data_IF_550730460570
#
_entry.id   IF_550730460570
#
_cell.length_a   1.000
_cell.length_b   1.000
_cell.length_c   1.000
_cell.angle_alpha   90.00
_cell.angle_beta   90.00
_cell.angle_gamma   90.00
#
_symmetry.space_group_name_H-M   'P 1'
#
loop_
_entity.id
_entity.type
_entity.pdbx_description
1 polymer ?
#
# COMPACT_ATOMS: atom_id res chain seq x y z
N UNK A 1 -8.13 8.95 30.90
CA UNK A 1 -7.92 9.66 30.05
C UNK A 1 -6.21 9.96 29.48
N UNK A 2 -5.90 8.86 28.78
CA UNK A 2 -4.89 8.54 28.29
C UNK A 2 -4.23 9.76 27.48
N UNK A 3 -2.57 10.75 28.01
CA UNK A 3 -2.26 11.52 27.67
C UNK A 3 -2.01 11.16 25.96
N UNK A 4 -2.39 12.77 25.24
CA UNK A 4 -2.07 12.26 23.90
C UNK A 4 -0.73 12.26 23.53
N UNK A 5 -0.35 10.96 22.77
CA UNK A 5 1.19 11.20 22.12
C UNK A 5 1.80 11.95 21.34
N UNK A 6 2.77 12.47 21.33
CA UNK A 6 3.53 13.43 21.44
C UNK A 6 3.54 13.25 19.85
N UNK A 7 3.71 13.92 18.72
CA UNK A 7 3.42 13.95 17.58
C UNK A 7 5.35 13.33 16.93
N UNK A 8 6.05 14.04 17.81
CA UNK A 8 7.28 13.11 17.71
C UNK A 8 7.57 11.55 18.11
N UNK A 9 6.67 11.56 18.91
CA UNK A 9 6.75 9.96 19.27
C UNK A 9 5.86 8.76 18.24
N UNK A 10 5.05 9.59 17.38
CA UNK A 10 4.41 9.26 16.11
C UNK A 10 5.11 8.87 14.79
N UNK A 11 6.08 9.95 14.96
CA UNK A 11 6.91 9.83 13.90
C UNK A 11 8.27 8.83 14.16
N UNK A 12 8.52 8.68 15.41
CA UNK A 12 9.65 8.03 15.65
C UNK A 12 9.03 6.84 15.28
N UNK A 13 7.82 6.43 15.86
CA UNK A 13 7.21 4.88 15.77
C UNK A 13 6.88 4.40 14.26
N UNK A 14 6.43 5.31 13.40
CA UNK A 14 6.55 5.06 11.90
C UNK A 14 7.78 4.87 11.45
N UNK A 15 8.93 5.30 11.24
CA UNK A 15 10.15 5.36 10.67
C UNK A 15 10.85 4.38 11.54
N UNK A 16 10.78 3.71 12.67
CA UNK A 16 11.32 2.80 13.31
C UNK A 16 10.46 1.74 12.56
N UNK A 17 9.40 1.48 12.59
CA UNK A 17 8.32 0.37 11.65
C UNK A 17 8.77 0.06 10.39
N UNK A 18 8.87 1.27 9.62
CA UNK A 18 9.75 1.32 8.19
C UNK A 18 10.53 0.47 8.42
N UNK A 19 11.65 1.32 9.09
CA UNK A 19 13.33 0.77 9.05
C UNK A 19 13.19 -0.71 9.01
N UNK A 20 12.69 -1.04 10.53
CA UNK A 20 12.37 -2.81 10.65
C UNK A 20 11.80 -3.68 9.58
N UNK A 21 10.94 -3.36 8.93
CA UNK A 21 10.19 -3.42 7.95
C UNK A 21 11.31 -3.72 6.44
N UNK A 22 11.71 -2.60 6.10
CA UNK A 22 13.16 -2.91 5.27
C UNK A 22 14.49 -3.53 5.46
N UNK A 23 14.32 -3.42 6.34
CA UNK A 23 15.68 -4.21 7.29
C UNK A 23 15.58 -6.09 7.28
N UNK A 24 14.50 -6.49 7.50
CA UNK A 24 14.03 -7.51 7.66
C UNK A 24 13.38 -8.74 6.08
N UNK A 25 12.86 -7.76 5.29
CA UNK A 25 12.84 -8.16 4.26
C UNK A 25 14.19 -8.39 3.45
N UNK A 26 15.03 -7.37 3.28
CA UNK A 26 16.22 -7.34 2.59
C UNK A 26 17.11 -8.48 3.53
N UNK A 27 17.13 -8.24 4.35
CA UNK A 27 18.53 -9.04 5.06
C UNK A 27 17.95 -11.11 4.63
N UNK A 28 16.02 -10.86 4.94
CA UNK A 28 15.68 -12.09 4.35
C UNK A 28 16.17 -12.81 2.87
N UNK A 29 15.47 -11.58 2.00
CA UNK A 29 15.96 -11.60 0.32
C UNK A 29 17.62 -12.60 0.75
N UNK A 30 18.44 -11.41 1.02
CA UNK A 30 19.77 -11.39 1.01
C UNK A 30 20.41 -12.92 1.34
N UNK A 31 19.65 -13.69 2.92
CA UNK A 31 19.91 -14.46 3.17
C UNK A 31 19.68 -15.86 2.41
N UNK A 32 18.29 -15.69 1.92
CA UNK A 32 18.01 -16.89 1.22
C UNK A 32 18.39 -16.99 -0.31
N UNK A 33 18.62 -16.18 -0.92
CA UNK A 33 19.24 -15.73 -2.23
C UNK A 33 21.10 -16.76 -1.91
N UNK A 34 21.47 -16.13 -1.06
CA UNK A 34 22.60 -17.33 -0.74
C UNK A 34 22.94 -18.48 -0.31
N UNK A 35 21.37 -18.52 0.22
CA UNK A 35 21.26 -19.85 0.56
C UNK A 35 21.38 -21.04 -0.25
N UNK A 36 20.05 -20.31 -0.98
CA UNK A 36 19.39 -21.44 -2.23
C UNK A 36 19.95 -21.25 -3.36
N UNK A 37 20.27 -20.49 -3.48
CA UNK A 37 20.72 -19.88 -5.00
C UNK A 37 19.58 -19.00 -5.71
N UNK A 38 20.01 -18.81 -7.16
CA UNK A 38 19.32 -18.28 -7.84
C UNK A 38 17.79 -19.79 -8.50
N UNK A 39 16.57 -18.84 -9.03
CA UNK A 39 15.36 -19.94 -9.19
C UNK A 39 15.88 -20.88 -10.08
N UNK A 40 15.74 -22.12 -9.72
CA UNK A 40 16.40 -23.35 -10.41
C UNK A 40 17.39 -23.67 -10.20
N UNK A 41 18.28 -23.09 -9.61
CA UNK A 41 19.44 -23.95 -9.16
C UNK A 41 19.59 -25.03 -8.07
N UNK A 42 18.23 -24.78 -7.00
CA UNK A 42 18.00 -25.83 -5.97
C UNK A 42 16.01 -25.43 -6.07
N UNK A 43 15.95 -27.10 -4.96
CA UNK A 43 14.51 -27.18 -5.00
C UNK A 43 13.95 -26.29 -3.73
N UNK A 44 12.94 -26.81 -3.52
CA UNK A 44 12.12 -26.27 -2.17
C UNK A 44 12.87 -26.71 -1.07
N UNK A 45 12.96 -26.26 0.04
CA UNK A 45 13.46 -26.17 0.95
C UNK A 45 12.25 -26.26 2.11
N UNK A 46 11.50 -27.38 2.19
CA UNK A 46 10.41 -27.41 3.09
C UNK A 46 10.80 -27.27 4.39
N UNK A 47 9.19 -26.39 5.29
CA UNK A 47 9.59 -26.36 6.40
C UNK A 47 8.39 -27.30 7.01
N UNK A 48 7.33 -27.72 5.91
CA UNK A 48 6.11 -28.32 6.43
C UNK A 48 6.03 -29.02 5.03
N UNK A 49 6.19 -30.21 4.42
CA UNK A 49 5.74 -30.91 3.57
C UNK A 49 4.87 -30.40 2.82
N UNK A 50 4.90 -29.86 1.54
CA UNK A 50 3.54 -29.91 0.51
C UNK A 50 2.57 -28.89 0.96
N UNK A 51 2.99 -27.79 1.71
CA UNK A 51 2.58 -26.85 2.66
C UNK A 51 3.53 -25.58 2.64
N UNK A 52 4.71 -25.63 3.09
CA UNK A 52 5.26 -24.11 3.28
C UNK A 52 6.79 -24.80 2.89
N UNK A 53 6.99 -23.64 2.47
CA UNK A 53 8.63 -23.86 1.79
C UNK A 53 9.15 -22.63 1.44
N UNK A 54 10.60 -22.73 1.24
CA UNK A 54 11.22 -21.79 0.58
C UNK A 54 11.86 -22.04 -0.32
N UNK A 55 11.70 -20.82 -1.55
CA UNK A 55 11.97 -21.17 -2.60
C UNK A 55 11.97 -19.89 -3.42
N UNK A 56 13.29 -19.60 -3.99
CA UNK A 56 13.98 -18.12 -4.91
C UNK A 56 12.79 -18.34 -6.34
N UNK A 57 12.50 -17.12 -6.03
CA UNK A 57 11.56 -16.97 -7.90
C UNK A 57 11.71 -15.06 -7.82
N UNK A 58 11.86 -14.75 -8.80
CA UNK A 58 12.03 -13.51 -9.19
C UNK A 58 11.19 -13.10 -10.39
N UNK A 59 10.55 -11.92 -9.77
CA UNK A 59 9.20 -11.52 -10.04
C UNK A 59 9.77 -9.75 -10.67
N UNK A 60 9.10 -9.81 -12.23
CA UNK A 60 9.37 -8.51 -12.65
C UNK A 60 8.25 -7.78 -13.05
N UNK A 61 6.88 -8.34 -12.10
CA UNK A 61 5.75 -7.75 -12.42
C UNK A 61 5.35 -7.65 -11.29
N UNK A 62 3.51 -7.44 -10.61
CA UNK A 62 2.90 -7.50 -9.68
C UNK A 62 2.85 -9.06 -9.17
N UNK A 63 2.00 -9.18 -7.98
CA UNK A 63 1.16 -10.67 -7.94
C UNK A 63 0.82 -10.89 -9.27
N UNK A 64 0.83 -12.44 -9.13
CA UNK A 64 0.01 -13.31 -10.21
C UNK A 64 0.51 -12.87 -11.64
N UNK A 65 2.03 -12.22 -11.55
CA UNK A 65 2.55 -12.06 -12.94
C UNK A 65 1.96 -10.67 -13.87
N UNK A 66 0.86 -9.96 -13.16
CA UNK A 66 0.24 -9.41 -13.66
C UNK A 66 1.56 -7.96 -14.32
N UNK A 67 1.59 -7.32 -15.15
CA UNK A 67 2.36 -6.28 -15.66
C UNK A 67 4.26 -6.52 -16.02
N UNK A 68 3.68 -7.69 -16.18
CA UNK A 68 5.14 -8.29 -16.76
C UNK A 68 6.40 -7.30 -17.09
N UNK A 69 7.68 -7.31 -16.78
CA UNK A 69 8.51 -6.29 -17.64
C UNK A 69 8.45 -4.89 -17.38
N UNK A 70 6.79 -4.03 -16.69
CA UNK A 70 6.04 -2.80 -16.44
C UNK A 70 7.27 -1.98 -15.21
N UNK A 71 8.08 -2.43 -14.90
CA UNK A 71 9.65 -2.22 -14.02
C UNK A 71 9.37 -0.54 -13.72
N UNK A 72 9.45 0.41 -15.11
CA UNK A 72 9.12 1.98 -14.74
C UNK A 72 7.86 2.22 -14.73
N UNK A 73 6.89 1.31 -14.60
CA UNK A 73 5.15 2.00 -14.13
C UNK A 73 5.50 1.64 -12.20
N UNK A 74 6.03 0.41 -12.19
CA UNK A 74 5.84 -0.01 -10.28
C UNK A 74 7.00 1.05 -9.80
N UNK A 75 7.86 1.68 -10.28
CA UNK A 75 8.91 2.22 -9.82
C UNK A 75 8.06 3.92 -9.82
N UNK A 76 7.27 4.44 -10.82
CA UNK A 76 6.74 5.45 -10.78
C UNK A 76 5.68 5.81 -9.58
N UNK A 77 4.77 3.99 -9.43
CA UNK A 77 3.55 4.14 -8.29
C UNK A 77 4.35 3.87 -7.07
N UNK A 78 5.21 3.24 -6.99
CA UNK A 78 6.16 3.51 -5.72
C UNK A 78 6.60 4.81 -4.97
N UNK A 79 6.92 5.31 -5.94
CA UNK A 79 7.60 7.12 -5.38
C UNK A 79 6.26 8.01 -5.36
N UNK A 80 5.02 7.39 -6.12
CA UNK A 80 3.63 8.59 -5.83
C UNK A 80 3.32 7.64 -4.19
N UNK A 81 2.93 6.45 -3.92
CA UNK A 81 2.55 5.91 -2.78
C UNK A 81 3.63 6.78 -1.88
N UNK A 82 4.63 6.34 -1.87
CA UNK A 82 5.40 6.84 -1.04
C UNK A 82 5.53 8.75 -0.30
N UNK A 83 5.35 9.19 -1.14
CA UNK A 83 5.24 10.50 -1.55
C UNK A 83 3.88 11.42 -0.99
N UNK A 84 3.02 10.36 -1.19
CA UNK A 84 1.18 10.60 -0.38
C UNK A 84 1.39 10.14 1.01
N UNK A 85 1.77 8.87 1.33
CA UNK A 85 1.92 8.71 2.88
C UNK A 85 3.32 9.34 3.45
N UNK A 86 3.74 9.60 2.98
CA UNK A 86 4.86 11.08 3.62
C UNK A 86 3.67 12.32 4.00
N UNK A 87 3.52 12.48 2.90
CA UNK A 87 2.56 13.80 2.98
C UNK A 87 1.49 13.68 4.26
N UNK A 88 1.10 12.55 4.41
CA UNK A 88 -0.52 12.35 5.29
C UNK A 88 0.35 12.36 6.77
N UNK A 89 1.27 11.49 7.12
CA UNK A 89 1.94 11.19 8.01
C UNK A 89 2.37 12.60 8.69
N UNK A 90 2.88 13.48 7.58
CA UNK A 90 2.95 15.21 7.93
C UNK A 90 2.12 15.86 8.31
N UNK A 91 1.12 15.86 7.90
CA UNK A 91 0.16 16.12 7.97
C UNK A 91 -0.57 16.66 9.21
N UNK A 92 0.18 15.19 10.33
CA UNK A 92 -0.89 15.03 12.13
C UNK A 92 -1.55 14.82 11.75
N UNK A 93 -2.84 14.03 10.87
CA UNK A 93 -3.58 13.33 11.25
C UNK A 93 -4.15 12.71 12.16
N UNK A 94 -3.51 11.82 12.32
CA UNK A 94 -4.02 10.95 13.14
C UNK A 94 -3.35 11.07 15.16
N UNK A 95 -3.80 11.24 15.93
CA UNK A 95 -3.94 11.15 17.57
C UNK A 95 -3.76 9.58 17.95
N UNK A 96 -3.57 8.55 16.90
CA UNK A 96 -3.34 7.25 17.79
C UNK A 96 -1.95 6.62 16.89
N UNK A 97 -1.63 5.56 17.96
CA UNK A 97 0.12 5.11 17.01
C UNK A 97 -0.47 4.19 16.04
N UNK A 98 -1.80 3.48 15.94
CA UNK A 98 -1.80 2.57 14.67
C UNK A 98 -2.14 2.66 13.63
N UNK A 99 -2.39 4.27 13.13
CA UNK A 99 -2.17 4.55 11.92
C UNK A 99 -0.57 5.17 11.45
N UNK A 100 0.47 5.50 12.25
CA UNK A 100 1.80 5.69 11.97
C UNK A 100 2.74 4.38 11.81
N UNK A 101 2.15 3.13 12.97
CA UNK A 101 2.37 1.97 12.54
C UNK A 101 2.45 1.37 11.54
N UNK A 102 0.92 1.37 10.95
CA UNK A 102 -0.02 0.37 9.82
C UNK A 102 1.08 0.88 8.18
N UNK A 103 1.05 2.60 8.56
CA UNK A 103 1.56 3.01 6.95
C UNK A 103 3.25 2.83 7.09
N UNK A 104 3.80 2.79 8.47
CA UNK A 104 5.36 2.26 8.60
C UNK A 104 5.33 0.89 7.82
N UNK A 105 4.59 0.09 8.35
CA UNK A 105 4.48 -1.06 7.72
C UNK A 105 4.19 -1.15 5.78
N UNK A 106 3.44 -0.51 5.38
CA UNK A 106 3.14 -0.23 3.94
C UNK A 106 4.47 0.68 2.93
N UNK A 107 4.76 1.68 4.25
CA UNK A 107 5.84 2.28 3.43
C UNK A 107 7.19 1.23 3.45
N UNK A 108 7.26 0.64 4.55
CA UNK A 108 8.75 -0.30 4.89
C UNK A 108 8.35 -1.36 3.60
N UNK A 109 7.41 -1.68 3.19
CA UNK A 109 7.26 -2.85 2.04
C UNK A 109 7.20 -2.01 0.87
N UNK A 110 6.63 -0.95 0.64
CA UNK A 110 7.30 -0.40 -0.84
C UNK A 110 8.49 -0.23 -1.24
N UNK A 111 9.49 0.11 -0.30
CA UNK A 111 11.13 0.30 0.39
C UNK A 111 11.77 -0.78 -0.53
N UNK A 112 11.75 -1.94 0.10
CA UNK A 112 11.63 -3.54 0.28
C UNK A 112 11.80 -2.87 -1.18
N UNK A 113 10.56 -3.52 -1.83
CA UNK A 113 10.10 -3.77 -3.69
C UNK A 113 10.72 -2.91 -4.01
N UNK A 114 11.21 -1.99 -3.76
CA UNK A 114 11.60 -0.72 -5.11
C UNK A 114 12.88 -0.83 -4.93
N UNK A 115 14.00 -1.34 -3.49
CA UNK A 115 15.10 -1.94 -4.08
C UNK A 115 15.60 -2.81 -4.89
N UNK A 116 14.82 -3.85 -4.79
CA UNK A 116 15.26 -4.77 -6.09
C UNK A 116 14.50 -4.54 -7.45
N UNK A 117 13.62 -3.56 -7.56
CA UNK A 117 12.92 -2.71 -8.82
C UNK A 117 14.34 -1.61 -9.51
N UNK A 118 15.01 -0.90 -8.19
CA UNK A 118 15.53 -0.44 -9.16
C UNK A 118 17.16 -1.23 -9.04
N UNK A 119 17.04 -2.23 -8.92
CA UNK A 119 18.52 -3.41 -9.02
C UNK A 119 19.56 -3.17 -8.05
N UNK A 120 19.23 -2.85 -6.96
CA UNK A 120 19.98 -2.23 -5.89
C UNK A 120 20.87 -3.42 -5.08
N UNK A 121 20.26 -4.60 -5.39
CA UNK A 121 20.52 -6.15 -4.88
C UNK A 121 21.90 -6.50 -6.07
N UNK A 122 21.88 -5.83 -7.04
CA UNK A 122 23.33 -6.38 -7.56
C UNK A 122 23.34 -7.41 -8.51
N UNK A 123 22.38 -8.25 -8.46
CA UNK A 123 22.47 -9.03 -9.50
C UNK A 123 22.33 -8.30 -10.97
N UNK A 124 22.87 -9.66 -11.98
CA UNK A 124 22.81 -9.52 -13.13
C UNK A 124 22.27 -11.03 -13.99
N UNK A 125 21.50 -10.61 -15.14
CA UNK A 125 21.05 -12.14 -15.94
C UNK A 125 22.66 -12.68 -16.11
N UNK A 126 22.18 -13.76 -15.98
CA UNK A 126 23.41 -14.84 -16.59
C UNK A 126 22.77 -15.53 -17.46
N UNK A 127 23.63 -16.50 -18.28
CA UNK A 127 23.27 -17.83 -19.01
C UNK A 127 22.43 -18.47 -18.23
N UNK A 128 22.61 -18.81 -16.59
CA UNK A 128 21.48 -20.11 -16.27
C UNK A 128 20.41 -19.36 -16.88
N UNK A 129 20.13 -18.17 -16.37
CA UNK A 129 18.83 -17.49 -16.12
C UNK A 129 18.29 -17.45 -17.62
N UNK A 130 19.21 -17.22 -18.74
CA UNK A 130 18.66 -17.19 -20.12
C UNK A 130 18.22 -18.86 -20.16
N UNK A 131 18.89 -19.87 -20.01
CA UNK A 131 18.50 -21.10 -20.19
C UNK A 131 16.98 -21.57 -19.42
N UNK A 132 16.98 -20.87 -18.41
CA UNK A 132 15.60 -21.67 -17.70
C UNK A 132 14.18 -20.89 -17.64
N UNK A 133 14.95 -19.20 -18.14
CA UNK A 133 13.26 -18.90 -18.37
C UNK A 133 13.09 -18.03 -19.65
N UNK A 134 14.12 -18.61 -20.78
CA UNK A 134 14.26 -18.30 -21.91
C UNK A 134 13.83 -17.10 -22.36
N UNK A 135 14.65 -16.29 -21.97
CA UNK A 135 14.85 -14.79 -22.04
C UNK A 135 16.01 -14.23 -22.86
N UNK A 136 15.72 -13.29 -23.58
CA UNK A 136 16.62 -13.06 -24.88
C UNK A 136 17.89 -13.27 -23.99
N UNK A 137 19.52 -13.92 -24.82
CA UNK A 137 20.79 -13.85 -24.67
C UNK A 137 21.15 -12.45 -24.62
N UNK A 138 20.56 -11.60 -25.07
CA UNK A 138 21.20 -10.02 -24.94
C UNK A 138 20.87 -9.94 -23.42
N UNK A 139 19.88 -10.29 -22.97
CA UNK A 139 20.15 -9.62 -21.59
C UNK A 139 21.33 -9.97 -20.44
N UNK A 140 21.88 -11.09 -21.18
CA UNK A 140 22.79 -11.20 -20.07
C UNK A 140 24.16 -10.90 -19.80
N UNK A 141 24.50 -10.55 -18.95
CA UNK A 141 25.40 -10.00 -18.06
C UNK A 141 24.66 -8.22 -17.76
N UNK A 142 23.25 -7.68 -18.18
CA UNK A 142 22.79 -7.12 -18.02
C UNK A 142 22.21 -6.63 -16.39
N UNK A 143 22.00 -5.60 -15.95
CA UNK A 143 21.57 -5.74 -14.90
C UNK A 143 20.44 -6.15 -14.39
N UNK A 144 19.91 -6.93 -13.28
CA UNK A 144 18.66 -7.26 -13.29
C UNK A 144 17.70 -6.49 -12.33
N UNK A 145 15.68 -5.96 -12.98
CA UNK A 145 15.24 -5.63 -12.31
C UNK A 145 14.19 -6.48 -11.74
N UNK A 146 14.90 -6.82 -10.68
CA UNK A 146 13.06 -8.32 -10.44
C UNK A 146 13.31 -8.52 -9.05
N UNK A 147 11.67 -7.94 -8.28
CA UNK A 147 11.69 -8.53 -7.03
C UNK A 147 12.21 -10.19 -6.69
N UNK A 148 12.48 -9.93 -5.52
CA UNK A 148 13.38 -11.20 -4.92
C UNK A 148 12.53 -11.76 -3.99
N UNK A 149 11.10 -13.04 -4.62
CA UNK A 149 10.27 -13.71 -3.73
C UNK A 149 10.74 -14.39 -3.75
N UNK A 150 10.51 -15.37 -2.45
CA UNK A 150 11.16 -16.50 -1.60
C UNK A 150 9.96 -17.33 -0.59
N UNK A 151 9.09 -16.85 -0.29
CA UNK A 151 8.17 -17.65 0.49
C UNK A 151 6.77 -18.43 -0.39
N UNK A 152 7.04 -19.79 -0.69
CA UNK A 152 6.15 -20.66 -1.18
C UNK A 152 5.20 -21.30 -0.02
N UNK A 153 3.85 -20.83 -0.54
CA UNK A 153 2.59 -21.65 -0.10
C UNK A 153 1.63 -22.46 -0.81
N UNK A 154 1.53 -23.82 -0.07
CA UNK A 154 0.38 -25.01 -1.08
C UNK A 154 -0.86 -24.64 -0.24
N UNK A 155 -1.76 -24.79 -1.05
CA UNK A 155 -3.34 -24.84 -0.67
C UNK A 155 -3.86 -25.63 -1.23
N UNK A 156 -3.62 -27.63 -0.59
CA UNK A 156 -3.72 -28.49 -1.61
C UNK A 156 -2.84 -28.39 -2.95
N UNK A 157 -3.24 -28.68 -4.00
CA UNK A 157 -2.91 -28.49 -5.40
C UNK A 157 -2.43 -27.21 -6.03
N UNK A 158 -2.98 -25.74 -4.99
CA UNK A 158 -2.82 -24.68 -5.71
C UNK A 158 -1.65 -24.47 -4.88
N UNK A 159 -0.63 -23.77 -6.04
CA UNK A 159 0.50 -23.19 -5.82
C UNK A 159 -0.13 -21.33 -5.86
N UNK A 160 0.09 -21.01 -4.04
CA UNK A 160 0.59 -19.47 -4.40
C UNK A 160 1.64 -18.85 -4.47
N UNK A 161 1.77 -17.36 -5.48
CA UNK A 161 2.90 -17.29 -6.01
C UNK A 161 3.53 -16.86 -4.89
N UNK A 162 4.61 -17.37 -5.32
CA UNK A 162 5.52 -16.63 -4.20
C UNK A 162 5.75 -15.38 -4.13
N UNK A 163 6.16 -15.07 -2.82
CA UNK A 163 6.63 -13.39 -2.10
C UNK A 163 7.22 -13.61 -1.20
N UNK A 164 7.32 -12.09 -0.21
CA UNK A 164 8.39 -11.79 0.14
C UNK A 164 7.91 -11.10 1.59
N UNK A 165 9.00 -10.40 2.63
CA UNK A 165 7.98 -9.89 3.90
C UNK A 165 7.17 -8.84 3.72
N UNK A 166 8.13 -7.90 2.42
CA UNK A 166 7.39 -6.55 1.81
C UNK A 166 6.25 -6.89 1.49
N UNK A 167 6.00 -7.62 0.64
CA UNK A 167 4.38 -8.01 0.27
C UNK A 167 3.48 -8.47 1.10
N UNK A 168 3.54 -8.60 2.35
CA UNK A 168 3.56 -9.56 3.66
C UNK A 168 3.20 -7.91 4.29
N UNK A 169 4.08 -7.41 4.55
CA UNK A 169 3.86 -5.76 5.50
C UNK A 169 2.97 -4.76 4.33
N UNK A 170 2.70 -5.22 3.11
CA UNK A 170 2.01 -4.41 2.25
C UNK A 170 0.90 -5.08 2.66
N UNK A 171 0.41 -6.08 2.63
CA UNK A 171 -1.10 -6.67 2.48
C UNK A 171 -1.84 -6.59 4.03
N UNK A 172 -0.80 -6.80 4.49
CA UNK A 172 -1.00 -6.66 6.40
C UNK A 172 -1.75 -4.86 6.82
N UNK A 173 -0.77 -4.19 5.75
CA UNK A 173 -0.70 -2.65 6.20
C UNK A 173 -2.29 -2.41 5.78
N UNK A 174 -2.54 -2.62 4.46
CA UNK A 174 -3.70 -2.23 3.60
C UNK A 174 -4.97 -2.87 4.17
N UNK A 175 -4.78 -4.26 4.98
CA UNK A 175 -6.11 -4.55 5.10
C UNK A 175 -6.29 -4.05 6.72
N UNK A 176 -5.21 -3.30 7.45
CA UNK A 176 -5.76 -2.75 8.74
C UNK A 176 -5.58 -1.73 8.31
N UNK A 177 -5.39 -0.46 7.47
CA UNK A 177 -5.46 1.02 7.31
C UNK A 177 -7.48 0.82 6.34
N UNK A 178 -7.45 -0.15 5.67
CA UNK A 178 -8.99 -0.63 5.18
C UNK A 178 -9.68 -0.96 6.25
N UNK A 179 -9.49 -1.67 7.30
CA UNK A 179 -10.21 -1.71 8.19
C UNK A 179 -10.52 -0.61 9.38
N UNK A 180 -9.38 0.32 9.72
CA UNK A 180 -9.95 1.25 10.34
C UNK A 180 -10.21 2.07 9.76
N UNK A 181 -10.51 2.75 8.61
CA UNK A 181 -10.98 3.45 7.69
C UNK A 181 -12.93 2.95 7.90
N UNK A 182 -13.16 1.84 7.51
CA UNK A 182 -14.32 1.40 7.84
C UNK A 182 -14.92 1.18 9.07
N UNK A 183 -14.28 0.98 10.58
CA UNK A 183 -14.29 0.90 11.69
C UNK A 183 -14.31 2.25 12.05
N UNK A 184 -13.23 3.72 11.20
CA UNK A 184 -13.96 4.65 12.30
C UNK A 184 -15.23 5.45 11.91
N UNK A 185 -15.62 6.14 13.22
CA UNK A 185 -16.86 5.98 13.42
C UNK A 185 -16.71 7.65 12.39
N UNK A 186 -17.90 7.76 11.39
CA UNK A 186 -17.89 9.23 10.81
C UNK A 186 -18.66 10.12 11.27
N UNK A 187 -17.29 11.07 11.39
CA UNK A 187 -17.69 12.39 11.75
C UNK A 187 -18.43 13.06 11.97
N UNK A 188 -19.38 13.77 13.11
CA UNK A 188 -20.33 14.20 12.94
C UNK A 188 -20.78 15.05 12.29
N UNK A 189 -21.39 15.23 11.17
CA UNK A 189 -21.95 16.19 10.29
C UNK A 189 -21.96 17.69 10.96
N UNK A 190 -21.57 18.24 10.79
CA UNK A 190 -21.42 19.81 11.44
C UNK A 190 -22.62 20.39 11.75
N UNK A 191 -23.55 20.57 12.20
CA UNK A 191 -24.91 21.06 12.16
C UNK A 191 -25.06 22.47 11.77
N UNK A 192 -25.01 23.16 10.95
CA UNK A 192 -24.98 24.21 10.28
C UNK A 192 -24.75 24.80 8.41
N UNK A 193 -25.04 23.64 7.68
CA UNK A 193 -24.84 24.20 6.58
C UNK A 193 -26.42 23.55 6.31
N UNK A 194 -27.31 24.02 6.32
CA UNK A 194 -28.68 24.17 6.09
C UNK A 194 -28.87 25.39 5.01
N UNK A 195 -28.77 24.76 3.96
CA UNK A 195 -29.52 25.25 2.61
C UNK A 195 -30.67 25.89 3.25
N UNK A 196 -30.78 26.70 3.50
CA UNK A 196 -32.06 27.34 3.37
C UNK A 196 -32.84 27.81 2.41
N UNK A 197 -33.73 26.86 1.97
CA UNK A 197 -34.49 26.80 0.46
C UNK A 197 -35.39 27.53 1.12
N UNK A 198 -35.46 29.21 0.92
CA UNK A 198 -36.45 29.94 0.74
C UNK A 198 -37.37 29.72 -0.22
N UNK A 199 -38.38 29.03 -0.30
CA UNK A 199 -39.20 29.28 -1.12
C UNK A 199 -40.31 30.41 -0.67
N UNK A 200 -40.15 31.10 -1.24
CA UNK A 200 -41.15 32.55 -1.42
C UNK A 200 -42.04 31.95 -2.35
N UNK A 201 -43.10 31.22 -1.99
CA UNK A 201 -44.18 31.39 -3.05
C UNK A 201 -45.42 31.72 -2.59
N UNK A 202 -45.84 33.26 -3.46
CA UNK A 202 -46.88 34.05 -2.88
C UNK A 202 -47.76 33.27 -2.78
N UNK A 203 -48.74 34.40 -2.03
CA UNK A 203 -49.94 34.64 -1.32
C UNK A 203 -51.24 35.76 -2.15
N UNK A 204 -51.34 35.73 -3.36
CA UNK A 204 -51.90 36.87 -3.60
C UNK A 204 -53.83 36.38 -2.76
N UNK A 205 -53.89 37.21 -2.30
CA UNK A 205 -55.77 37.21 -2.74
C UNK A 205 -56.32 38.37 -1.34
N UNK A 206 -56.84 38.69 -2.43
CA UNK A 206 -58.33 39.76 -2.16
C UNK A 206 -58.61 40.49 -0.91
N UNK A 207 -58.94 41.83 -1.75
CA UNK A 207 -60.30 42.53 -1.94
C UNK A 207 -61.54 42.56 -1.22
N UNK A 208 -61.93 43.82 -0.33
CA UNK A 208 -63.04 44.21 -0.60
C UNK A 208 -63.23 45.28 0.51
N UNK A 209 -63.07 46.41 -0.14
CA UNK A 209 -64.61 47.64 -0.43
C UNK A 209 -65.21 47.67 1.06
N UNK A 210 -65.06 48.58 0.79
CA UNK A 210 -66.13 49.53 1.64
C UNK A 210 -66.24 51.03 2.15
N UNK A 211 -66.30 52.24 1.22
CA UNK A 211 -67.23 53.28 1.69
C UNK A 211 -67.71 53.68 2.94
N UNK A 212 -67.43 54.80 3.00
CA UNK A 212 -68.57 55.60 2.71
C UNK A 212 -67.62 57.09 3.34
N UNK A 213 -68.14 58.15 2.81
CA UNK A 213 -68.64 59.35 3.26
C UNK A 213 -68.29 60.26 3.81
N UNK A 214 -68.16 61.27 3.86
CA UNK A 214 -68.73 62.52 4.00
C UNK A 214 -67.56 63.15 4.73
N UNK A 215 -67.45 65.08 4.02
CA UNK A 215 -68.16 65.83 4.40
C UNK A 215 -67.20 66.86 5.03
N UNK A 216 -67.02 67.61 4.40
CA UNK A 216 -67.15 69.49 4.49
C UNK A 216 -66.58 69.71 5.46
N UNK A 217 -65.40 70.52 5.32
CA UNK A 217 -65.50 72.16 5.10
C UNK A 217 -64.05 72.66 5.19
#
# INVERSE_FOLDING_TARGET
MSRPHSRASRLTLFFLVALIAVVADLATKHWIFAKLGRPGEQGVWWQIEDVFGLQTSLNQGAAFGLGQGQIPLFVALSGIALFGIVWWVASDVSRSFFLPTTLGMIVGGILGNLWDRLGLHGMTWTQFDADVWSCSQELVGQPMYAVRDWILVLIGDYHWPNFNIADSCLVCGCILVGGYALLAPTAPRLPGLGVSSESDAGSADAVESSDDSSSAK
#
